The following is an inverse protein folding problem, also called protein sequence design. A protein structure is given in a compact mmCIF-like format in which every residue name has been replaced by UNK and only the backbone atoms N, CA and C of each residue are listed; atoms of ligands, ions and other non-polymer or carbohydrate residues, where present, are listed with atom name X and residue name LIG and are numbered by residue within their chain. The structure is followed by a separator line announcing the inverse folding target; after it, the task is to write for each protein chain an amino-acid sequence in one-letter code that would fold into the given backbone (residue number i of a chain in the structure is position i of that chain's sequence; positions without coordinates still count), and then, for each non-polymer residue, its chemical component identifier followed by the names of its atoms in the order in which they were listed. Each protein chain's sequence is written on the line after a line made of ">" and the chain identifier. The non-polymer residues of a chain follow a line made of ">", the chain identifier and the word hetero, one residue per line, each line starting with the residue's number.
data_IF_039278595511
#
_entry.id   IF_039278595511
#
_cell.length_a   1.000
_cell.length_b   1.000
_cell.length_c   1.000
_cell.angle_alpha   90.00
_cell.angle_beta   90.00
_cell.angle_gamma   90.00
#
_symmetry.space_group_name_H-M   'P 1'
#
loop_
_entity.id
_entity.type
_entity.pdbx_description
1 polymer ?
#
# COMPACT_ATOMS: atom_id res chain seq x y z
N UNK A 1 4.98 -17.24 12.07
CA UNK A 1 4.78 -16.16 10.99
C UNK A 1 6.40 -16.53 10.33
N UNK A 2 6.02 -16.59 9.09
CA UNK A 2 6.88 -16.86 7.89
C UNK A 2 8.34 -15.38 8.20
N UNK A 3 9.46 -15.20 8.26
CA UNK A 3 10.36 -14.33 7.50
C UNK A 3 9.47 -13.47 6.81
N UNK A 4 9.13 -13.68 5.66
CA UNK A 4 8.50 -12.96 4.64
C UNK A 4 7.27 -12.09 5.06
N UNK A 5 6.21 -12.32 5.72
CA UNK A 5 5.13 -12.30 6.46
C UNK A 5 5.25 -10.89 7.44
N UNK A 6 6.97 -11.18 8.50
CA UNK A 6 7.23 -10.26 8.90
C UNK A 6 7.75 -8.87 8.06
N UNK A 7 8.32 -8.92 6.77
CA UNK A 7 8.81 -8.04 5.88
C UNK A 7 7.70 -7.16 5.16
N UNK A 8 6.44 -8.05 5.22
CA UNK A 8 5.50 -7.76 4.46
C UNK A 8 5.24 -6.73 5.37
N UNK A 9 4.62 -6.91 6.40
CA UNK A 9 4.25 -6.15 7.42
C UNK A 9 5.10 -4.96 7.71
N UNK A 10 6.25 -5.00 8.29
CA UNK A 10 7.44 -4.20 7.84
C UNK A 10 7.13 -2.63 6.83
N UNK A 11 7.44 -3.50 5.42
CA UNK A 11 7.27 -2.45 4.66
C UNK A 11 5.82 -2.04 4.24
N UNK A 12 4.53 -2.88 4.77
CA UNK A 12 3.51 -1.51 4.85
C UNK A 12 3.35 -0.77 5.56
N UNK A 13 4.10 -0.87 6.71
CA UNK A 13 4.06 0.08 7.95
C UNK A 13 4.78 1.03 7.51
N UNK A 14 5.84 0.84 7.20
CA UNK A 14 7.06 1.75 6.75
C UNK A 14 6.32 3.12 5.43
N UNK A 15 5.88 2.74 4.84
CA UNK A 15 4.90 2.86 3.60
C UNK A 15 4.37 4.03 4.09
N UNK A 16 3.08 3.30 4.87
CA UNK A 16 2.04 4.20 5.29
C UNK A 16 2.73 5.11 6.20
N UNK A 17 3.69 5.40 6.98
CA UNK A 17 4.06 6.38 7.66
C UNK A 17 4.41 7.42 6.34
N UNK A 18 5.26 7.33 5.57
CA UNK A 18 5.67 8.00 4.77
C UNK A 18 4.29 8.80 4.08
N UNK A 19 3.89 8.05 3.18
CA UNK A 19 2.55 8.56 2.95
C UNK A 19 2.14 9.33 3.62
N UNK A 20 1.54 9.68 4.84
CA UNK A 20 0.96 10.04 6.05
C UNK A 20 1.99 11.07 6.30
N UNK A 21 3.06 11.55 6.14
CA UNK A 21 3.53 12.50 6.70
C UNK A 21 4.18 13.39 5.14
N UNK A 22 3.93 12.82 4.16
CA UNK A 22 3.18 13.64 2.76
C UNK A 22 2.49 14.22 2.79
N UNK A 23 1.21 13.11 3.41
CA UNK A 23 -0.18 14.25 3.00
C UNK A 23 -0.36 15.02 3.96
N UNK A 24 0.55 14.81 5.56
CA UNK A 24 0.82 16.04 6.46
C UNK A 24 1.39 17.60 6.20
N UNK A 25 2.24 17.07 5.80
CA UNK A 25 2.71 18.17 4.87
C UNK A 25 2.53 18.87 3.51
N UNK A 26 1.50 18.23 2.95
CA UNK A 26 0.68 18.98 2.19
C UNK A 26 -0.70 19.77 2.73
N UNK A 27 -0.59 19.60 4.02
CA UNK A 27 -1.71 20.21 4.81
C UNK A 27 -3.23 19.01 4.47
N UNK A 28 -3.40 18.22 4.04
CA UNK A 28 -4.73 17.59 3.90
C UNK A 28 -5.43 17.70 5.45
N UNK A 29 -6.01 16.78 5.48
CA UNK A 29 -7.19 16.69 6.90
C UNK A 29 -7.07 15.16 6.72
N UNK A 30 -7.13 14.74 8.10
CA UNK A 30 -6.77 13.32 8.51
C UNK A 30 -7.65 12.38 7.71
N UNK A 31 -8.47 12.91 7.06
CA UNK A 31 -9.19 11.64 5.74
C UNK A 31 -8.45 11.81 4.67
N UNK A 32 -7.97 12.86 4.49
CA UNK A 32 -6.57 12.78 3.33
C UNK A 32 -5.34 12.14 3.69
N UNK A 33 -4.94 12.17 4.77
CA UNK A 33 -3.86 11.45 5.35
C UNK A 33 -4.25 10.07 5.17
N UNK A 34 -5.40 9.78 5.88
CA UNK A 34 -5.58 8.00 5.66
C UNK A 34 -5.50 7.78 4.23
N UNK A 35 -6.01 8.46 3.63
CA UNK A 35 -6.12 7.94 1.95
C UNK A 35 -4.72 7.53 1.53
N UNK A 36 -4.10 8.37 1.62
CA UNK A 36 -2.77 8.90 0.86
C UNK A 36 -1.34 7.86 1.22
N UNK A 37 -2.05 7.26 2.59
CA UNK A 37 -1.29 6.70 3.70
C UNK A 37 -1.64 5.20 3.56
N UNK A 38 -2.80 4.78 3.04
CA UNK A 38 -3.50 3.38 2.96
C UNK A 38 -2.92 3.27 0.93
N UNK A 39 -3.13 4.23 -0.17
CA UNK A 39 -2.33 4.07 -1.26
C UNK A 39 -0.82 3.92 -1.06
N UNK A 40 -0.12 4.18 -0.16
CA UNK A 40 1.03 4.33 -0.21
C UNK A 40 1.54 2.96 0.51
N UNK A 41 0.82 2.31 1.69
CA UNK A 41 1.62 1.43 1.86
C UNK A 41 0.82 -0.33 0.53
N UNK A 42 -0.14 0.09 0.07
CA UNK A 42 -1.08 -0.97 -0.85
C UNK A 42 -0.43 -1.05 -2.28
N UNK A 43 0.88 0.09 -2.93
CA UNK A 43 1.43 0.42 -3.73
C UNK A 43 2.87 -0.25 -3.44
N UNK A 44 3.55 -0.89 -2.42
CA UNK A 44 4.93 -1.51 -2.46
C UNK A 44 4.68 -2.73 -2.25
N UNK A 45 3.61 -3.62 -1.91
CA UNK A 45 3.31 -5.26 -2.48
C UNK A 45 2.79 -5.32 -3.91
N UNK A 46 2.01 -4.19 -4.86
CA UNK A 46 1.39 -4.14 -5.80
C UNK A 46 2.69 -3.63 -7.01
N UNK A 47 3.67 -2.93 -6.51
CA UNK A 47 5.07 -2.98 -7.39
C UNK A 47 5.59 -3.91 -7.39
N UNK A 48 5.97 -4.41 -6.20
CA UNK A 48 6.98 -5.69 -6.15
C UNK A 48 6.52 -7.08 -6.99
N UNK A 49 5.04 -7.15 -6.80
CA UNK A 49 4.52 -8.11 -8.07
C UNK A 49 4.90 -7.83 -9.20
N UNK A 50 4.52 -6.59 -9.76
CA UNK A 50 4.69 -6.30 -11.01
C UNK A 50 6.05 -6.38 -11.69
N UNK A 51 7.05 -5.86 -11.11
CA UNK A 51 8.33 -6.30 -11.08
C UNK A 51 9.10 -7.54 -11.08
N UNK A 52 8.19 -8.58 -10.91
CA UNK A 52 8.29 -9.94 -10.74
C UNK A 52 8.09 -10.76 -11.88
N UNK A 53 6.95 -9.64 -12.62
CA UNK A 53 6.30 -10.04 -13.53
C UNK A 53 5.11 -10.81 -13.33
N UNK A 54 4.46 -10.48 -11.87
CA UNK A 54 2.92 -11.29 -11.42
C UNK A 54 2.21 -9.98 -11.55
N UNK A 55 1.00 -10.57 -12.44
CA UNK A 55 -0.02 -9.66 -12.26
C UNK A 55 -0.61 -9.05 -10.94
N UNK A 56 -1.05 -8.02 -11.23
CA UNK A 56 -1.50 -7.38 -9.57
C UNK A 56 -2.80 -7.84 -9.67
N UNK A 57 -3.10 -8.59 -8.00
CA UNK A 57 -4.54 -9.63 -7.77
C UNK A 57 -5.76 -8.67 -8.41
N UNK A 58 -5.92 -6.92 -7.75
CA UNK A 58 -6.60 -6.14 -8.39
C UNK A 58 -6.66 -5.96 -9.83
N UNK A 59 -5.87 -6.75 -10.63
CA UNK A 59 -5.86 -6.42 -12.13
C UNK A 59 -6.77 -8.09 -12.87
N UNK A 60 -5.88 -8.95 -11.88
CA UNK A 60 -6.44 -10.34 -12.64
C UNK A 60 -7.77 -11.05 -11.86
N UNK A 61 -8.46 -9.89 -10.73
CA UNK A 61 -9.65 -10.51 -10.49
C UNK A 61 -10.62 -9.07 -10.19
N UNK A 62 -11.26 -8.40 -10.35
CA UNK A 62 -12.00 -7.08 -10.47
C UNK A 62 -12.96 -7.56 -8.97
N UNK A 63 -12.99 -8.50 -9.24
CA UNK A 63 -14.45 -8.91 -8.29
C UNK A 63 -14.04 -8.62 -6.41
N UNK A 64 -12.44 -8.58 -6.21
CA UNK A 64 -12.05 -7.58 -4.96
C UNK A 64 -12.87 -6.30 -4.77
N UNK A 65 -12.94 -5.48 -5.74
CA UNK A 65 -13.25 -3.77 -5.94
C UNK A 65 -14.74 -4.09 -5.19
N UNK A 66 -15.78 -4.96 -6.13
CA UNK A 66 -16.82 -4.85 -6.32
C UNK A 66 -18.01 -5.49 -5.04
N UNK A 67 -17.30 -6.28 -4.08
CA UNK A 67 -17.66 -6.84 -2.80
C UNK A 67 -17.80 -5.77 -1.65
#
# INVERSE_FOLDING_TARGET
>A
MSLLHILDLLSTFVFALVGARVAADKGLDYGGIAFIAAIASVSGGTLRNVFLGLTPIWVTDPWIIAS
#
